data_IF_268448864945
#
_entry.id   IF_268448864945
#
_cell.length_a   1.000
_cell.length_b   1.000
_cell.length_c   1.000
_cell.angle_alpha   90.00
_cell.angle_beta   90.00
_cell.angle_gamma   90.00
#
_symmetry.space_group_name_H-M   'P 1'
#
loop_
_entity.id
_entity.type
_entity.pdbx_description
1 polymer ?
#
# COMPACT_ATOMS: atom_id res chain seq x y z
N UNK A 1 -28.57 9.90 -1.61
CA UNK A 1 -27.30 9.82 -1.98
C UNK A 1 -27.05 8.25 -1.81
N UNK A 2 -26.72 7.26 -2.49
CA UNK A 2 -26.26 5.76 -2.78
C UNK A 2 -24.55 5.73 -2.36
N UNK A 3 -24.39 4.55 -1.58
CA UNK A 3 -22.80 4.62 -1.44
C UNK A 3 -22.05 4.77 -2.65
N UNK A 4 -22.66 4.44 -3.70
CA UNK A 4 -22.03 3.97 -5.02
C UNK A 4 -21.51 5.29 -6.21
N UNK A 5 -22.10 6.54 -5.53
CA UNK A 5 -21.79 8.01 -6.00
C UNK A 5 -20.47 8.16 -5.21
N UNK A 6 -20.01 7.75 -4.30
CA UNK A 6 -18.78 7.96 -4.01
C UNK A 6 -17.72 7.39 -4.33
N UNK A 7 -18.14 6.35 -5.34
CA UNK A 7 -17.11 5.27 -6.44
C UNK A 7 -16.75 6.17 -7.60
N UNK A 8 -15.12 6.11 -7.60
CA UNK A 8 -14.88 6.66 -8.74
C UNK A 8 -14.87 5.71 -10.07
N UNK A 9 -14.95 4.37 -9.44
CA UNK A 9 -15.46 3.66 -10.39
C UNK A 9 -16.34 3.08 -11.03
N UNK A 10 -17.75 3.55 -10.39
CA UNK A 10 -19.19 3.49 -10.82
C UNK A 10 -19.50 4.72 -11.32
N UNK A 11 -20.62 4.72 -12.24
CA UNK A 11 -21.33 6.03 -13.32
C UNK A 11 -21.78 6.54 -11.75
N UNK A 12 -22.72 7.78 -12.31
CA UNK A 12 -23.30 8.12 -11.35
C UNK A 12 -22.74 9.44 -10.64
N UNK A 13 -21.74 9.26 -10.12
CA UNK A 13 -21.27 10.45 -9.50
C UNK A 13 -19.34 10.92 -9.43
N UNK A 14 -18.47 10.21 -10.10
CA UNK A 14 -17.80 10.31 -11.28
C UNK A 14 -17.72 11.29 -12.37
N UNK A 15 -16.67 11.84 -12.48
CA UNK A 15 -16.38 12.91 -13.53
C UNK A 15 -16.31 11.62 -15.12
N UNK A 16 -17.30 11.69 -15.61
CA UNK A 16 -17.51 11.21 -17.28
C UNK A 16 -16.04 11.29 -18.09
N UNK A 17 -15.98 12.65 -18.31
CA UNK A 17 -14.92 13.02 -19.22
C UNK A 17 -13.71 12.12 -18.97
N UNK A 18 -13.29 11.66 -17.55
CA UNK A 18 -11.70 11.01 -17.59
C UNK A 18 -12.45 9.78 -16.86
N UNK A 19 -13.43 9.56 -16.82
CA UNK A 19 -14.19 8.28 -16.08
C UNK A 19 -13.89 7.95 -14.74
N UNK A 20 -13.48 8.78 -13.92
CA UNK A 20 -13.15 8.58 -12.15
C UNK A 20 -11.34 8.61 -12.51
N UNK A 21 -10.38 8.53 -13.83
CA UNK A 21 -9.34 8.79 -13.05
C UNK A 21 -8.56 10.20 -12.64
N UNK A 22 -9.18 11.43 -13.11
CA UNK A 22 -8.73 12.73 -12.41
C UNK A 22 -7.47 13.14 -13.69
N UNK A 23 -7.28 12.66 -14.39
CA UNK A 23 -6.04 12.34 -15.49
C UNK A 23 -6.76 12.15 -16.50
N UNK A 24 -6.31 12.45 -17.90
CA UNK A 24 -6.57 12.04 -19.41
C UNK A 24 -5.50 11.81 -19.82
N UNK A 25 -4.71 10.57 -20.29
CA UNK A 25 -4.12 9.83 -20.92
C UNK A 25 -3.79 9.87 -22.52
N UNK A 26 -2.63 10.62 -23.33
CA UNK A 26 -2.59 11.04 -24.25
C UNK A 26 -1.55 10.38 -24.86
N UNK A 27 -1.98 9.29 -25.67
CA UNK A 27 -1.02 8.46 -26.52
C UNK A 27 -0.05 8.91 -27.32
N UNK A 28 1.30 9.46 -27.64
CA UNK A 28 1.80 9.30 -28.58
C UNK A 28 2.60 8.00 -29.11
N UNK A 29 2.47 7.84 -30.13
CA UNK A 29 3.16 7.30 -31.16
C UNK A 29 4.61 6.55 -31.32
N UNK A 30 5.68 7.59 -30.79
CA UNK A 30 6.86 7.32 -30.88
C UNK A 30 7.78 7.75 -29.38
N UNK A 31 6.96 8.73 -28.78
CA UNK A 31 7.24 8.71 -26.80
C UNK A 31 5.96 8.42 -25.97
N UNK A 32 6.91 8.47 -25.16
CA UNK A 32 6.02 7.92 -23.45
C UNK A 32 5.04 8.62 -23.53
N UNK A 33 4.08 8.16 -23.19
CA UNK A 33 2.85 8.58 -23.24
C UNK A 33 2.29 9.49 -22.16
N UNK A 34 1.89 10.80 -22.41
CA UNK A 34 1.46 11.75 -21.56
C UNK A 34 0.09 11.94 -20.34
N UNK A 35 0.07 12.08 -19.08
CA UNK A 35 -0.49 11.71 -18.74
C UNK A 35 -0.71 13.50 -18.14
N UNK A 36 -2.61 14.01 -18.41
CA UNK A 36 -2.64 15.72 -18.38
C UNK A 36 -3.71 15.55 -16.99
N UNK A 37 -3.80 16.21 -16.19
CA UNK A 37 -5.15 16.73 -15.02
C UNK A 37 -6.28 16.73 -16.43
N UNK A 38 -7.52 16.20 -15.77
CA UNK A 38 -9.21 16.31 -16.74
C UNK A 38 -8.87 17.39 -16.52
N UNK A 39 -9.40 18.06 -17.75
CA UNK A 39 -10.15 19.79 -18.00
C UNK A 39 -11.67 20.10 -17.26
N UNK A 40 -11.99 18.84 -17.37
CA UNK A 40 -13.53 18.92 -16.49
C UNK A 40 -14.01 19.30 -15.08
N UNK A 41 -12.95 17.93 -14.53
CA UNK A 41 -12.73 17.73 -13.05
C UNK A 41 -11.50 18.62 -12.43
N UNK A 42 -10.65 19.07 -13.22
CA UNK A 42 -9.67 19.42 -12.64
C UNK A 42 -8.46 18.31 -11.36
N UNK A 43 -8.79 17.43 -11.43
CA UNK A 43 -8.30 15.93 -10.78
C UNK A 43 -9.03 15.48 -9.82
N UNK A 44 -9.79 16.46 -9.41
CA UNK A 44 -11.20 15.75 -8.03
C UNK A 44 -11.76 14.24 -8.42
N UNK A 45 -11.93 14.26 -9.84
CA UNK A 45 -12.33 12.60 -10.52
C UNK A 45 -13.87 12.52 -10.17
N UNK A 46 -14.64 13.55 -9.27
CA UNK A 46 -15.77 13.22 -9.33
C UNK A 46 -16.55 14.75 -10.03
N UNK A 47 -17.97 14.41 -9.99
CA UNK A 47 -18.80 15.53 -10.57
C UNK A 47 -18.99 16.75 -9.41
N UNK A 48 -19.16 17.57 -9.57
CA UNK A 48 -20.30 19.01 -8.78
C UNK A 48 -20.75 18.53 -7.94
N UNK A 49 -21.81 17.76 -8.05
CA UNK A 49 -23.03 17.49 -7.33
C UNK A 49 -22.47 16.50 -6.18
N UNK A 50 -21.19 15.39 -6.51
CA UNK A 50 -20.59 15.02 -5.31
C UNK A 50 -19.79 15.40 -4.54
N UNK A 51 -19.33 16.63 -4.94
CA UNK A 51 -18.39 17.64 -4.21
C UNK A 51 -19.02 18.13 -3.37
N UNK A 52 -20.20 18.46 -3.22
CA UNK A 52 -21.32 19.02 -2.41
C UNK A 52 -21.49 18.65 -1.46
N UNK A 53 -20.98 17.30 -0.91
CA UNK A 53 -21.49 16.15 -0.11
C UNK A 53 -20.62 16.44 0.57
N UNK A 54 -20.45 17.07 1.68
CA UNK A 54 -18.63 17.03 3.09
C UNK A 54 -19.52 16.21 4.02
N UNK A 55 -18.06 15.99 5.07
CA UNK A 55 -18.39 15.15 5.95
C UNK A 55 -17.15 15.60 6.47
N UNK A 56 -17.35 16.22 8.02
CA UNK A 56 -16.62 16.82 8.84
C UNK A 56 -15.59 18.58 8.11
N UNK A 57 -16.35 18.97 6.96
CA UNK A 57 -16.37 20.24 6.55
C UNK A 57 -15.22 19.76 5.31
N UNK A 58 -15.03 18.52 4.64
CA UNK A 58 -14.37 17.63 3.68
C UNK A 58 -15.03 16.82 2.89
N UNK A 59 -14.90 17.18 1.39
CA UNK A 59 -15.68 16.45 0.43
C UNK A 59 -14.34 15.22 0.16
N UNK A 60 -15.38 14.11 -0.70
CA UNK A 60 -14.93 13.12 -0.77
C UNK A 60 -13.28 13.37 -2.08
N UNK A 61 -12.77 14.42 -2.49
CA UNK A 61 -11.86 14.38 -3.26
C UNK A 61 -10.58 14.84 -2.66
N UNK A 62 -10.89 16.12 -1.28
CA UNK A 62 -9.78 16.09 0.00
C UNK A 62 -10.11 15.60 0.71
N UNK A 63 -10.77 13.98 1.08
CA UNK A 63 -10.38 12.97 1.51
C UNK A 63 -9.87 12.15 0.87
N UNK A 64 -9.54 11.91 -0.43
CA UNK A 64 -8.91 11.07 -1.10
C UNK A 64 -7.84 11.70 -1.35
N UNK A 65 -7.00 13.32 -1.24
CA UNK A 65 -5.63 13.45 -1.15
C UNK A 65 -5.07 13.32 0.23
N UNK A 66 -6.33 12.93 1.59
CA UNK A 66 -5.06 13.13 2.67
C UNK A 66 -4.25 11.94 2.54
N UNK A 67 -2.63 11.92 3.36
CA UNK A 67 -2.76 10.65 3.80
C UNK A 67 -3.07 9.85 4.08
N UNK A 68 -2.33 8.45 4.37
CA UNK A 68 -3.14 7.78 5.40
C UNK A 68 -3.42 7.71 7.05
N UNK A 69 -2.12 8.51 7.45
CA UNK A 69 -1.66 9.00 8.72
C UNK A 69 -2.92 9.90 9.01
N UNK A 70 -3.18 11.11 8.13
CA UNK A 70 -4.08 12.26 8.25
C UNK A 70 -5.39 11.89 8.42
N UNK A 71 -5.74 10.51 7.31
CA UNK A 71 -7.05 10.02 7.30
C UNK A 71 -7.53 9.53 8.84
N UNK A 72 -6.38 8.48 9.31
CA UNK A 72 -6.44 7.65 10.38
C UNK A 72 -6.91 8.70 11.38
N UNK A 73 -6.58 9.80 11.67
CA UNK A 73 -6.84 11.36 12.96
C UNK A 73 -8.16 11.08 12.34
N UNK A 74 -8.71 11.89 11.16
CA UNK A 74 -9.76 12.30 10.53
C UNK A 74 -11.19 11.33 11.02
N UNK A 75 -10.62 9.92 10.60
CA UNK A 75 -11.76 8.93 10.67
C UNK A 75 -11.49 8.40 11.84
N UNK A 76 -11.19 8.74 13.50
CA UNK A 76 -10.22 8.41 14.24
C UNK A 76 -12.42 7.67 15.12
N UNK A 77 -12.92 8.38 14.60
CA UNK A 77 -14.90 8.18 15.44
C UNK A 77 -15.45 6.64 14.56
N UNK A 78 -14.17 6.37 13.57
CA UNK A 78 -14.94 5.24 12.72
C UNK A 78 -14.43 4.20 12.88
N UNK A 79 -14.65 3.15 13.48
CA UNK A 79 -13.50 1.83 13.86
C UNK A 79 -13.49 0.94 12.63
N UNK A 80 -14.72 1.23 11.90
CA UNK A 80 -14.06 0.24 10.87
C UNK A 80 -13.40 0.64 9.47
N UNK A 81 -13.30 2.02 9.54
CA UNK A 81 -12.11 2.61 8.80
C UNK A 81 -10.84 2.85 9.34
N UNK A 82 -10.87 3.31 10.72
CA UNK A 82 -9.61 3.37 11.19
C UNK A 82 -8.55 2.14 11.37
N UNK A 83 -9.37 0.94 11.49
CA UNK A 83 -8.60 -0.77 11.58
C UNK A 83 -8.01 -0.78 10.21
N UNK A 84 -8.71 -0.49 9.00
CA UNK A 84 -8.01 -0.63 7.99
C UNK A 84 -7.08 0.81 7.60
N UNK A 85 -7.25 1.94 7.79
CA UNK A 85 -5.92 2.95 7.74
C UNK A 85 -4.94 2.43 8.50
N UNK A 86 -5.28 1.78 9.83
CA UNK A 86 -4.21 1.59 10.75
C UNK A 86 -3.46 0.22 10.52
N UNK A 87 -3.52 -0.72 9.68
CA UNK A 87 -2.94 -1.95 9.30
C UNK A 87 -2.01 -1.16 8.10
N UNK A 88 -2.29 -0.32 7.48
CA UNK A 88 -1.66 0.33 6.22
C UNK A 88 -0.57 1.42 6.72
N UNK A 89 -1.10 1.75 8.08
CA UNK A 89 0.07 2.95 8.66
C UNK A 89 0.99 1.88 9.40
N UNK A 90 0.42 0.93 10.13
CA UNK A 90 1.73 -0.35 10.71
C UNK A 90 2.33 -1.04 9.89
N UNK A 91 2.27 -0.85 8.23
CA UNK A 91 3.59 -1.32 7.16
C UNK A 91 4.24 -0.13 6.43
N UNK A 92 4.29 0.87 7.53
CA UNK A 92 5.42 1.83 6.68
C UNK A 92 4.78 3.05 5.46
N UNK A 93 3.17 2.91 5.13
CA UNK A 93 2.50 3.22 4.41
C UNK A 93 1.43 4.54 4.64
N UNK A 94 2.18 4.80 5.83
CA UNK A 94 1.36 6.67 6.39
C UNK A 94 1.19 7.53 5.09
N UNK A 95 2.30 7.84 4.63
CA UNK A 95 2.86 9.17 3.77
C UNK A 95 1.64 8.59 2.42
N UNK A 96 1.15 7.25 1.96
CA UNK A 96 0.39 7.28 0.69
C UNK A 96 -0.88 8.03 1.15
N UNK A 97 -1.27 8.89 -0.16
CA UNK A 97 -2.94 9.44 -0.29
C UNK A 97 -3.31 8.09 -0.38
N UNK A 98 -4.87 8.75 0.12
CA UNK A 98 -5.78 7.49 -0.21
C UNK A 98 -6.15 7.15 -1.46
N UNK A 99 -6.32 8.25 -2.33
CA UNK A 99 -6.33 8.33 -4.00
C UNK A 99 -4.93 8.03 -4.90
N UNK A 100 -4.25 7.85 -3.99
CA UNK A 100 -2.75 7.23 -4.91
C UNK A 100 -3.01 6.33 -6.32
N UNK A 101 -2.90 6.28 -7.48
CA UNK A 101 -2.93 5.30 -8.04
C UNK A 101 -2.04 4.57 -7.94
N UNK A 102 -2.15 3.15 -8.11
CA UNK A 102 -1.27 2.14 -7.72
C UNK A 102 0.01 1.76 -9.03
N UNK A 103 -0.35 2.36 -9.93
CA UNK A 103 0.70 2.21 -10.68
C UNK A 103 1.54 2.95 -10.31
N UNK A 104 1.58 4.39 -9.36
CA UNK A 104 2.36 4.98 -8.67
C UNK A 104 3.11 4.72 -7.34
N UNK A 105 2.89 3.78 -7.47
CA UNK A 105 3.75 2.80 -6.09
C UNK A 105 4.88 2.14 -6.61
N UNK A 106 5.89 2.05 -5.75
CA UNK A 106 7.20 1.46 -6.03
C UNK A 106 7.02 0.27 -5.70
N UNK A 107 8.23 -0.71 -5.99
CA UNK A 107 7.62 -2.42 -5.84
C UNK A 107 7.62 -2.51 -4.45
N UNK A 108 8.44 -2.42 -3.63
CA UNK A 108 7.74 -2.37 -2.13
C UNK A 108 7.02 -1.66 -1.60
N UNK A 109 6.25 -0.48 -1.94
CA UNK A 109 5.31 0.11 -1.35
C UNK A 109 4.01 -0.92 -2.05
N UNK A 110 3.71 -1.47 -2.96
CA UNK A 110 3.02 -2.18 -3.45
C UNK A 110 2.78 -3.76 -2.98
N UNK A 111 3.98 -4.14 -2.65
CA UNK A 111 4.12 -5.31 -1.53
C UNK A 111 3.66 -5.27 -0.35
N UNK A 112 4.20 -4.22 0.25
CA UNK A 112 3.34 -3.74 1.68
C UNK A 112 2.13 -3.72 1.85
N UNK A 113 1.29 -2.51 0.42
CA UNK A 113 -0.19 -2.50 0.35
C UNK A 113 -0.63 -3.90 0.54
N UNK A 114 -0.12 -5.31 -0.53
CA UNK A 114 -0.94 -6.32 -0.23
C UNK A 114 -0.45 -7.21 0.82
N UNK A 115 0.30 -7.14 1.83
CA UNK A 115 0.56 -7.30 3.11
C UNK A 115 -0.29 -6.87 4.10
N UNK A 116 -0.74 -5.59 3.82
CA UNK A 116 -1.93 -4.89 4.85
C UNK A 116 -3.04 -5.61 4.63
N UNK A 117 -3.20 -5.68 3.32
CA UNK A 117 -4.71 -6.47 2.67
C UNK A 117 -4.92 -7.61 2.80
N UNK A 118 -3.77 -8.42 3.66
CA UNK A 118 -3.89 -9.98 3.85
C UNK A 118 -4.01 -9.84 5.55
N UNK A 119 -3.26 -9.01 6.16
CA UNK A 119 -3.25 -8.83 7.90
C UNK A 119 -4.73 -8.12 8.10
N UNK A 120 -5.48 -7.53 7.31
CA UNK A 120 -6.96 -7.11 7.66
C UNK A 120 -8.01 -8.36 7.42
N UNK A 121 -7.22 -9.40 6.65
CA UNK A 121 -8.12 -10.42 6.30
C UNK A 121 -7.49 -11.54 7.81
N UNK A 122 -8.73 -12.01 8.10
CA UNK A 122 -8.78 -13.06 9.48
C UNK A 122 -8.03 -14.13 8.45
N UNK A 123 -6.49 -14.48 8.93
CA UNK A 123 -5.59 -15.25 8.55
C UNK A 123 -6.36 -16.71 10.07
N UNK A 124 -6.84 -17.81 9.13
CA UNK A 124 -6.96 -18.99 9.96
C UNK A 124 -5.62 -19.58 10.18
N UNK A 125 -4.44 -18.97 10.13
CA UNK A 125 -2.82 -19.84 9.84
C UNK A 125 -2.49 -20.59 9.29
N UNK A 126 -1.46 -21.23 8.89
CA UNK A 126 -0.82 -22.20 7.75
C UNK A 126 -0.95 -21.21 5.88
N UNK A 127 -0.67 -20.19 6.38
CA UNK A 127 -0.46 -19.48 4.73
C UNK A 127 1.19 -19.14 5.05
N UNK A 128 1.89 -19.16 3.93
CA UNK A 128 2.96 -18.96 3.60
C UNK A 128 2.94 -17.84 3.03
N UNK A 129 3.97 -16.83 3.15
CA UNK A 129 4.04 -15.19 3.15
C UNK A 129 5.59 -15.47 2.21
N UNK A 130 5.71 -15.13 1.01
CA UNK A 130 7.38 -14.83 0.47
C UNK A 130 7.73 -13.27 -0.18
N UNK A 131 8.22 -12.64 0.79
CA UNK A 131 8.80 -11.40 0.84
C UNK A 131 9.73 -11.14 0.66
N UNK A 132 9.96 -10.10 -0.78
CA UNK A 132 10.99 -10.00 -1.70
C UNK A 132 11.90 -8.85 -1.31
N UNK A 133 12.93 -7.54 0.25
CA UNK A 133 13.15 -7.09 -0.26
C UNK A 133 12.53 -5.80 0.52
N UNK A 134 11.63 -6.27 1.32
CA UNK A 134 10.13 -5.23 1.94
C UNK A 134 10.75 -4.19 2.86
N UNK A 135 11.79 -3.95 3.13
CA UNK A 135 12.18 -2.93 3.95
C UNK A 135 12.81 -2.01 2.72
N UNK A 136 12.70 -1.87 1.53
CA UNK A 136 13.98 -1.40 0.00
C UNK A 136 12.37 0.17 0.80
N UNK A 137 13.50 1.48 0.67
CA UNK A 137 13.01 2.73 0.87
C UNK A 137 12.35 3.20 2.62
N UNK A 138 12.27 1.68 3.23
CA UNK A 138 11.76 2.41 4.58
C UNK A 138 12.71 3.13 5.68
N UNK A 139 12.24 3.87 6.86
CA UNK A 139 13.00 4.57 7.51
C UNK A 139 13.48 3.45 8.43
N UNK A 140 14.35 3.80 10.04
CA UNK A 140 14.48 2.80 11.07
C UNK A 140 13.35 2.45 11.64
N UNK A 141 12.47 3.00 11.71
CA UNK A 141 11.27 2.96 12.25
C UNK A 141 9.94 2.63 11.72
N UNK A 142 10.21 2.51 10.59
CA UNK A 142 8.83 2.24 9.79
C UNK A 142 9.64 0.32 9.63
N UNK A 143 10.51 0.10 9.35
CA UNK A 143 11.41 -0.92 9.28
C UNK A 143 10.91 -1.78 11.36
N UNK A 144 10.86 -0.93 11.93
CA UNK A 144 10.25 -1.48 13.24
C UNK A 144 9.25 -2.11 13.14
N UNK A 145 8.03 -1.22 12.56
CA UNK A 145 7.02 -1.62 12.37
C UNK A 145 6.05 -2.49 11.81
N UNK A 146 7.17 -2.27 10.59
CA UNK A 146 7.19 -3.69 10.21
C UNK A 146 7.77 -5.10 10.18
N UNK A 147 8.61 -5.16 11.14
CA UNK A 147 9.29 -6.78 11.47
C UNK A 147 7.59 -6.63 13.09
N UNK A 148 6.95 -6.16 13.63
CA UNK A 148 6.09 -6.21 14.27
C UNK A 148 4.79 -6.59 13.89
N UNK A 149 4.67 -6.25 12.70
CA UNK A 149 3.75 -6.75 11.50
C UNK A 149 4.10 -8.35 11.68
N UNK A 150 5.52 -8.48 10.99
CA UNK A 150 5.53 -10.01 10.44
C UNK A 150 5.57 -10.87 11.65
N UNK A 151 5.92 -10.54 13.11
CA UNK A 151 5.70 -11.34 13.82
C UNK A 151 4.41 -11.35 14.27
N UNK A 152 3.67 -10.51 14.28
CA UNK A 152 1.98 -10.92 14.56
C UNK A 152 1.52 -12.15 13.47
N UNK A 153 2.07 -12.00 12.15
CA UNK A 153 1.99 -12.97 11.08
C UNK A 153 2.30 -14.41 12.08
N UNK A 154 3.26 -14.46 11.99
CA UNK A 154 3.91 -15.75 12.57
C UNK A 154 3.54 -16.38 13.71
N UNK A 155 3.14 -15.21 14.71
CA UNK A 155 2.34 -15.68 16.33
C UNK A 155 0.98 -16.22 15.79
N UNK A 156 0.05 -15.83 14.77
CA UNK A 156 -1.27 -16.22 14.22
C UNK A 156 -0.67 -17.55 13.70
N UNK A 157 0.70 -18.51 13.46
CA UNK A 157 0.43 -19.60 12.86
C UNK A 157 0.96 -19.33 11.55
N UNK A 158 1.05 -18.79 11.34
CA UNK A 158 2.09 -18.56 9.26
C UNK A 158 2.99 -18.57 8.83
N UNK A 159 3.42 -19.49 8.08
CA UNK A 159 4.86 -19.00 8.27
C UNK A 159 5.63 -17.64 7.25
N UNK A 160 6.47 -17.06 7.44
CA UNK A 160 6.91 -15.79 6.74
C UNK A 160 8.09 -15.95 6.12
N UNK A 161 8.64 -15.84 4.84
CA UNK A 161 9.61 -15.99 4.40
C UNK A 161 10.46 -14.88 3.71
N UNK A 162 11.40 -14.04 4.41
CA UNK A 162 11.83 -12.83 3.75
C UNK A 162 12.99 -13.26 3.39
N UNK A 163 12.97 -12.35 2.07
CA UNK A 163 14.72 -12.17 1.30
C UNK A 163 14.92 -10.77 1.69
N UNK A 164 15.91 -11.04 2.37
CA UNK A 164 16.49 -9.38 2.58
C UNK A 164 18.39 -9.44 2.75
N UNK A 165 19.02 -8.08 3.21
CA UNK A 165 19.76 -7.89 3.70
C UNK A 165 20.10 -6.66 4.68
N UNK A 166 19.00 -6.43 5.08
CA UNK A 166 19.11 -5.68 6.14
C UNK A 166 19.27 -6.49 7.10
N UNK A 167 20.35 -5.77 8.19
CA UNK A 167 20.77 -6.53 9.33
C UNK A 167 19.75 -6.09 10.90
N UNK A 168 19.01 -5.38 10.90
CA UNK A 168 17.78 -5.59 11.80
C UNK A 168 17.18 -6.78 11.69
N UNK A 169 16.67 -6.78 10.20
CA UNK A 169 15.65 -8.17 9.58
C UNK A 169 16.29 -8.98 9.90
N UNK A 170 17.48 -9.26 9.87
CA UNK A 170 18.82 -10.93 9.75
C UNK A 170 18.98 -11.09 11.46
N UNK A 171 19.04 -9.89 12.33
CA UNK A 171 18.91 -10.17 13.74
C UNK A 171 17.76 -10.87 14.08
N UNK A 172 16.32 -10.61 13.41
CA UNK A 172 15.14 -10.20 14.53
C UNK A 172 14.25 -11.48 13.46
N UNK A 173 15.50 -12.76 12.86
CA UNK A 173 14.78 -14.00 12.53
C UNK A 173 15.20 -15.21 13.17
N UNK A 174 13.80 -15.95 13.04
CA UNK A 174 13.91 -17.16 14.06
C UNK A 174 15.04 -18.34 13.44
N UNK A 175 15.33 -17.96 11.90
CA UNK A 175 15.74 -18.85 11.27
C UNK A 175 16.63 -18.41 10.04
N UNK A 176 17.56 -18.52 9.72
CA UNK A 176 18.55 -18.00 8.55
C UNK A 176 18.77 -18.85 7.61
N UNK A 177 18.97 -18.47 6.16
CA UNK A 177 19.17 -19.03 5.17
C UNK A 177 20.26 -18.49 4.30
N UNK A 178 21.96 -18.74 5.01
CA UNK A 178 22.64 -17.73 3.79
C UNK A 178 23.20 -18.27 2.56
N UNK A 179 22.78 -17.66 1.33
CA UNK A 179 23.17 -18.03 -0.01
C UNK A 179 23.99 -17.25 -0.35
N UNK A 180 24.85 -18.02 -1.01
CA UNK A 180 26.75 -17.19 -1.39
C UNK A 180 27.26 -18.72 -2.76
N UNK A 181 28.59 -18.45 -2.46
CA UNK A 181 29.56 -16.97 -1.76
C UNK A 181 29.37 -16.02 -2.85
N UNK A 182 29.15 -16.15 -3.72
CA UNK A 182 28.69 -15.21 -5.04
C UNK A 182 27.17 -15.51 -5.52
N UNK A 183 27.03 -14.34 -6.17
CA UNK A 183 25.76 -13.65 -7.54
C UNK A 183 26.02 -14.73 -8.75
N UNK A 184 24.45 -14.71 -9.34
CA UNK A 184 24.78 -15.74 -10.71
C UNK A 184 25.30 -16.67 -10.39
N UNK A 185 26.04 -17.21 -11.95
CA UNK A 185 26.12 -18.27 -11.91
C UNK A 185 27.24 -19.22 -10.93
N UNK A 186 27.79 -18.50 -10.46
CA UNK A 186 28.73 -18.62 -8.86
C UNK A 186 28.13 -18.65 -7.80
N UNK A 187 26.91 -18.47 -7.71
CA UNK A 187 25.74 -18.00 -6.73
C UNK A 187 24.82 -18.90 -6.13
N UNK A 188 24.07 -19.02 -4.84
CA UNK A 188 22.84 -19.92 -4.97
C UNK A 188 22.96 -21.00 -4.43
N UNK A 189 24.57 -21.32 -3.76
CA UNK A 189 24.61 -22.50 -2.75
C UNK A 189 24.21 -22.11 -1.15
N UNK A 190 23.80 -22.87 -0.51
CA UNK A 190 23.46 -22.48 0.97
C UNK A 190 25.08 -22.65 1.66
N UNK A 191 25.25 -21.63 2.12
CA UNK A 191 26.45 -21.32 2.69
C UNK A 191 26.69 -21.63 4.15
N UNK A 192 25.50 -21.41 4.64
CA UNK A 192 25.18 -21.33 6.32
C UNK A 192 23.58 -21.21 6.23
N UNK A 193 23.54 -22.03 7.59
CA UNK A 193 21.91 -22.18 8.24
C UNK A 193 21.45 -21.95 9.93
N UNK A 194 20.86 -21.52 9.93
CA UNK A 194 21.06 -20.97 11.72
C UNK A 194 20.15 -20.37 12.32
N UNK A 195 19.95 -20.36 13.48
CA UNK A 195 19.73 -19.09 14.01
C UNK A 195 20.68 -18.05 13.96
N UNK A 196 20.21 -16.56 13.91
CA UNK A 196 21.07 -15.61 14.40
C UNK A 196 21.96 -14.86 15.15
#
# INVERSE_FOLDING_TARGET
YTKGRFSFNVKGGRCEACRGDGIIKIEMNFLPDVYVPCEVCHGTRYNSETLEVEYKGKNIAEVLNMTVSEALDFFSAIPKIKRKLQTIEDVGLGYIHLGQPATTLSGGEAQRMKLAAELHRQSHGKSFYILDEPTTGLHMDDIKRLLAVLQRLVDAGNTVLVIEHDLDVVKSADWLIDLGPEGGAGGGNVVATGTP
#
